data_IF_430765052918
#
_entry.id   IF_430765052918
#
_cell.length_a   1.000
_cell.length_b   1.000
_cell.length_c   1.000
_cell.angle_alpha   90.00
_cell.angle_beta   90.00
_cell.angle_gamma   90.00
#
_symmetry.space_group_name_H-M   'P 1'
#
loop_
_entity.id
_entity.type
_entity.pdbx_description
1 polymer ?
#
# COMPACT_ATOMS: atom_id res chain seq x y z
N UNK A 1 53.34 -7.12 28.35
CA UNK A 1 53.52 -8.50 28.01
C UNK A 1 52.48 -9.08 29.21
N UNK A 2 52.19 -9.44 28.80
CA UNK A 2 50.82 -10.10 27.76
C UNK A 2 49.58 -10.49 28.65
N UNK A 3 48.16 -10.25 28.12
CA UNK A 3 47.00 -11.10 27.70
C UNK A 3 46.49 -11.46 28.89
N UNK A 4 45.42 -10.86 30.03
CA UNK A 4 44.40 -11.52 30.54
C UNK A 4 43.08 -9.88 30.65
N UNK A 5 43.31 -9.23 30.06
CA UNK A 5 42.32 -8.36 29.79
C UNK A 5 40.94 -8.68 28.67
N UNK A 6 40.81 -10.00 28.42
CA UNK A 6 40.08 -10.28 26.92
C UNK A 6 39.26 -11.29 27.43
N UNK A 7 38.54 -10.78 28.67
CA UNK A 7 36.97 -11.73 28.23
C UNK A 7 35.81 -10.58 29.42
N UNK A 8 35.89 -9.14 29.44
CA UNK A 8 34.86 -8.49 29.43
C UNK A 8 34.09 -8.98 28.52
N UNK A 9 33.34 -10.42 28.72
CA UNK A 9 32.36 -10.72 27.57
C UNK A 9 30.85 -9.74 27.70
N UNK A 10 30.91 -9.07 26.28
CA UNK A 10 30.04 -8.27 25.75
C UNK A 10 28.94 -9.26 25.92
N UNK A 11 27.97 -9.56 27.02
CA UNK A 11 26.82 -9.95 26.69
C UNK A 11 26.38 -9.13 25.90
N UNK A 12 26.44 -8.97 24.42
CA UNK A 12 25.53 -8.85 23.75
C UNK A 12 24.16 -9.45 23.65
N UNK A 13 23.48 -9.13 24.61
CA UNK A 13 21.75 -9.54 24.75
C UNK A 13 21.51 -9.10 23.34
N UNK A 14 21.18 -10.51 22.62
CA UNK A 14 20.75 -11.03 21.56
C UNK A 14 18.98 -11.02 22.01
N UNK A 15 19.12 -9.84 21.34
CA UNK A 15 17.02 -9.42 21.66
C UNK A 15 16.49 -10.50 21.06
N UNK A 16 16.00 -11.92 21.78
CA UNK A 16 15.38 -13.29 21.14
C UNK A 16 13.94 -12.42 21.04
N UNK A 17 13.55 -12.37 20.05
CA UNK A 17 12.83 -11.59 19.64
C UNK A 17 11.41 -12.71 19.13
N UNK A 18 10.48 -12.86 20.30
CA UNK A 18 9.88 -14.24 19.99
C UNK A 18 9.57 -14.17 18.67
N UNK A 19 9.00 -15.25 17.96
CA UNK A 19 8.08 -15.49 16.77
C UNK A 19 6.91 -14.43 16.87
N UNK A 20 6.49 -13.97 17.66
CA UNK A 20 5.67 -13.30 17.96
C UNK A 20 5.97 -12.12 17.48
N UNK A 21 7.13 -11.41 18.01
CA UNK A 21 7.23 -10.21 18.30
C UNK A 21 7.44 -9.92 16.77
N UNK A 22 8.02 -10.83 15.85
CA UNK A 22 8.40 -10.93 14.54
C UNK A 22 7.15 -10.70 13.40
N UNK A 23 6.42 -11.60 13.60
CA UNK A 23 4.53 -11.47 13.37
C UNK A 23 4.45 -9.81 13.40
N UNK A 24 4.42 -9.49 14.86
CA UNK A 24 3.59 -7.94 14.69
C UNK A 24 4.62 -7.17 14.09
N UNK A 25 5.42 -7.36 14.56
CA UNK A 25 6.96 -6.17 13.37
C UNK A 25 6.23 -6.33 11.90
N UNK A 26 6.45 -7.71 11.32
CA UNK A 26 6.06 -7.38 10.15
C UNK A 26 4.41 -6.63 9.69
N UNK A 27 3.38 -6.99 10.51
CA UNK A 27 2.48 -6.78 10.58
C UNK A 27 2.22 -4.58 10.17
N UNK A 28 2.78 -4.16 11.45
CA UNK A 28 2.82 -2.79 11.39
C UNK A 28 3.77 -2.23 10.33
N UNK A 29 5.10 -2.99 9.89
CA UNK A 29 5.36 -2.58 8.48
C UNK A 29 4.52 -2.85 7.41
N UNK A 30 3.56 -3.51 7.11
CA UNK A 30 2.93 -4.05 6.33
C UNK A 30 1.87 -2.58 5.98
N UNK A 31 0.80 -2.17 6.71
CA UNK A 31 0.37 -1.45 7.81
C UNK A 31 1.06 0.27 6.89
N UNK A 32 1.78 0.07 7.45
CA UNK A 32 2.74 1.82 6.88
C UNK A 32 3.22 1.59 5.49
N UNK A 33 3.75 0.75 5.04
CA UNK A 33 3.51 0.52 3.45
C UNK A 33 2.21 0.58 2.61
N UNK A 34 1.24 -0.13 3.32
CA UNK A 34 0.21 0.49 2.74
C UNK A 34 -0.76 1.52 2.66
N UNK A 35 -0.25 2.23 3.80
CA UNK A 35 -0.39 3.57 4.12
C UNK A 35 -0.25 4.61 2.63
N UNK A 36 1.39 4.37 2.40
CA UNK A 36 1.62 5.29 1.83
C UNK A 36 1.25 4.79 0.11
N UNK A 37 1.32 3.46 -0.25
CA UNK A 37 0.87 3.06 -1.28
C UNK A 37 -0.74 3.73 -1.69
N UNK A 38 -1.37 3.56 -0.89
CA UNK A 38 -3.16 3.90 -0.50
C UNK A 38 -2.92 5.94 -1.07
N UNK A 39 -1.86 6.78 -0.41
CA UNK A 39 -1.98 7.65 -0.45
C UNK A 39 -1.27 8.12 -1.86
N UNK A 40 -0.16 7.58 -2.46
CA UNK A 40 0.25 7.09 -3.69
C UNK A 40 -0.63 7.21 -5.19
N UNK A 41 -1.11 7.01 -4.71
CA UNK A 41 -2.67 6.41 -5.70
C UNK A 41 -3.58 7.42 -5.56
N UNK A 42 -3.81 8.53 -4.51
CA UNK A 42 -4.78 9.28 -4.53
C UNK A 42 -4.02 10.61 -5.06
N UNK A 43 -3.16 10.86 -4.69
CA UNK A 43 -1.97 11.93 -5.21
C UNK A 43 -1.85 11.83 -6.92
N UNK A 44 -1.82 10.25 -7.61
CA UNK A 44 -1.52 9.98 -8.95
C UNK A 44 -3.03 9.91 -9.50
N UNK A 45 -4.36 9.86 -8.88
CA UNK A 45 -5.22 10.12 -9.59
C UNK A 45 -5.73 11.45 -10.01
N UNK A 46 -5.04 12.43 -9.17
CA UNK A 46 -5.46 13.90 -8.88
C UNK A 46 -4.47 13.92 -10.12
N UNK A 47 -3.33 13.61 -10.25
CA UNK A 47 -2.65 14.31 -11.75
C UNK A 47 -3.22 14.09 -13.17
N UNK A 48 -3.28 12.44 -12.91
CA UNK A 48 -4.16 11.76 -13.89
C UNK A 48 -5.48 12.58 -14.53
N UNK A 49 -6.40 12.77 -13.49
CA UNK A 49 -7.64 13.89 -13.87
C UNK A 49 -6.76 15.11 -14.82
N UNK A 50 -6.06 15.75 -14.06
CA UNK A 50 -5.79 17.18 -14.45
C UNK A 50 -4.64 16.78 -16.05
N UNK A 51 -4.14 15.65 -15.59
CA UNK A 51 -3.30 15.31 -17.17
C UNK A 51 -4.12 15.42 -18.57
N UNK A 52 -5.35 14.31 -18.17
CA UNK A 52 -6.21 13.76 -19.47
C UNK A 52 -7.17 15.56 -19.41
N UNK A 53 -7.55 15.77 -18.42
CA UNK A 53 -8.26 17.36 -18.75
C UNK A 53 -7.20 18.61 -19.53
N UNK A 54 -6.07 18.76 -19.34
CA UNK A 54 -5.47 19.17 -20.50
C UNK A 54 -5.10 18.84 -21.45
N UNK A 55 -4.75 17.77 -21.62
CA UNK A 55 -4.89 16.50 -22.99
C UNK A 55 -6.10 17.53 -23.65
N UNK A 56 -7.39 16.85 -22.89
CA UNK A 56 -8.48 17.08 -23.43
C UNK A 56 -8.59 19.17 -24.50
N UNK A 57 -8.15 19.87 -23.54
CA UNK A 57 -7.90 21.08 -24.12
C UNK A 57 -7.43 21.56 -25.20
N UNK A 58 -5.69 20.93 -25.05
CA UNK A 58 -5.04 21.10 -25.88
C UNK A 58 -5.51 20.33 -27.27
N UNK A 59 -5.91 19.37 -27.34
CA UNK A 59 -6.11 18.35 -28.38
C UNK A 59 -7.67 17.57 -28.45
N UNK A 60 -8.01 17.94 -29.91
CA UNK A 60 -9.12 16.92 -30.10
C UNK A 60 -9.04 15.80 -30.59
N UNK A 61 -8.04 15.16 -30.46
CA UNK A 61 -7.17 13.81 -31.02
C UNK A 61 -8.13 12.34 -29.94
N UNK A 62 -9.27 12.45 -28.95
CA UNK A 62 -10.10 11.39 -28.81
C UNK A 62 -11.72 12.07 -28.98
N UNK A 63 -12.05 11.07 -29.07
CA UNK A 63 -13.44 11.04 -28.68
C UNK A 63 -14.30 11.61 -27.30
N UNK A 64 -14.97 12.73 -27.28
CA UNK A 64 -16.01 12.96 -26.42
C UNK A 64 -16.05 11.49 -24.98
N UNK A 65 -16.38 10.08 -25.57
CA UNK A 65 -16.38 9.14 -25.51
C UNK A 65 -15.26 8.35 -24.64
N UNK A 66 -13.94 8.73 -24.98
CA UNK A 66 -13.04 8.05 -24.37
C UNK A 66 -12.28 9.13 -23.48
N UNK A 67 -12.24 10.03 -23.39
CA UNK A 67 -12.45 11.08 -22.59
C UNK A 67 -13.46 10.41 -21.00
N UNK A 68 -14.74 10.22 -21.31
CA UNK A 68 -15.73 10.15 -20.30
C UNK A 68 -15.08 8.32 -19.88
N UNK A 69 -15.05 7.44 -20.70
CA UNK A 69 -14.53 6.59 -20.12
C UNK A 69 -13.19 6.51 -18.94
N UNK A 70 -12.18 7.37 -19.65
CA UNK A 70 -10.90 7.73 -18.62
C UNK A 70 -11.38 8.20 -17.71
N UNK A 71 -12.34 9.20 -17.91
CA UNK A 71 -12.88 9.62 -16.05
C UNK A 71 -13.08 8.92 -15.08
N UNK A 72 -14.37 8.10 -15.61
CA UNK A 72 -14.88 6.87 -15.10
C UNK A 72 -13.65 5.90 -14.43
N UNK A 73 -12.90 5.32 -15.26
CA UNK A 73 -12.22 4.82 -14.93
C UNK A 73 -11.41 5.20 -13.57
N UNK A 74 -11.08 6.73 -13.63
CA UNK A 74 -10.41 7.32 -12.59
C UNK A 74 -11.00 7.42 -11.12
N UNK A 75 -12.82 7.62 -11.50
CA UNK A 75 -13.39 7.63 -10.02
C UNK A 75 -13.63 5.87 -9.81
N UNK A 76 -14.21 5.07 -10.62
CA UNK A 76 -14.17 4.15 -10.02
C UNK A 76 -12.28 3.65 -8.81
N UNK A 77 -11.26 4.14 -9.83
CA UNK A 77 -10.03 3.54 -8.85
C UNK A 77 -9.85 4.32 -7.75
N UNK A 78 -10.69 5.94 -7.73
CA UNK A 78 -10.57 6.58 -6.42
C UNK A 78 -11.53 6.03 -5.36
N UNK A 79 -13.11 5.24 -5.59
CA UNK A 79 -13.38 4.82 -4.85
C UNK A 79 -13.34 3.52 -4.19
N UNK A 80 -12.66 2.64 -4.80
CA UNK A 80 -12.07 1.67 -4.73
C UNK A 80 -10.71 1.72 -3.35
N UNK A 81 -10.06 2.80 -3.74
CA UNK A 81 -9.00 3.22 -3.01
C UNK A 81 -9.84 3.76 -1.53
N UNK A 82 -10.51 4.70 -1.76
CA UNK A 82 -11.35 4.86 -0.42
C UNK A 82 -11.63 3.82 0.26
N UNK A 83 -12.06 3.27 -0.25
CA UNK A 83 -12.65 1.68 0.40
C UNK A 83 -11.46 0.62 1.03
N UNK A 84 -10.22 0.73 0.21
CA UNK A 84 -9.19 -0.35 1.17
C UNK A 84 -8.79 0.99 1.85
N UNK A 85 -8.62 2.16 2.19
CA UNK A 85 -8.46 3.30 3.30
C UNK A 85 -8.64 3.07 4.06
N UNK A 86 -10.28 2.86 4.39
CA UNK A 86 -11.18 2.86 5.15
C UNK A 86 -10.97 1.55 5.89
N UNK A 87 -10.90 0.46 5.33
CA UNK A 87 -10.69 -0.72 5.73
C UNK A 87 -9.50 -1.08 6.47
N UNK A 88 -8.13 -0.44 5.94
CA UNK A 88 -6.90 -0.01 6.70
C UNK A 88 -6.64 0.53 7.91
N UNK A 89 -7.77 1.53 8.09
CA UNK A 89 -7.80 2.72 9.03
C UNK A 89 -8.73 1.84 10.41
N UNK A 90 -9.66 0.88 9.58
CA UNK A 90 -10.34 -0.49 10.53
C UNK A 90 -9.90 -0.93 11.62
N UNK A 91 -8.43 -1.82 10.64
CA UNK A 91 -7.59 -2.64 10.81
C UNK A 91 -6.30 -1.88 11.57
N UNK A 92 -5.80 -1.15 11.29
CA UNK A 92 -4.58 -0.69 11.92
C UNK A 92 -5.53 -0.26 13.54
N UNK A 93 -6.70 0.20 13.56
CA UNK A 93 -7.20 0.81 14.91
C UNK A 93 -7.67 -0.53 15.62
N UNK A 94 -7.94 -1.70 15.30
CA UNK A 94 -7.97 -2.94 15.92
C UNK A 94 -6.27 -3.70 16.32
N UNK A 95 -5.58 -3.56 15.42
CA UNK A 95 -4.14 -4.05 15.84
C UNK A 95 -3.13 -3.68 17.31
N UNK A 96 -3.80 -2.32 17.24
CA UNK A 96 -3.84 -1.82 18.84
C UNK A 96 -3.81 -3.06 19.51
N UNK A 97 -4.82 -3.58 19.65
CA UNK A 97 -5.39 -4.51 20.71
C UNK A 97 -4.47 -5.86 20.67
N UNK A 98 -3.96 -6.20 19.75
CA UNK A 98 -2.81 -7.15 19.58
C UNK A 98 -1.99 -7.35 20.75
N UNK A 99 -1.68 -6.30 21.48
CA UNK A 99 -0.48 -6.28 22.34
C UNK A 99 -1.14 -6.85 23.24
N UNK A 100 -2.60 -7.01 23.88
CA UNK A 100 -3.40 -7.40 24.75
C UNK A 100 -3.86 -9.04 24.59
N UNK A 101 -3.57 -9.64 23.52
CA UNK A 101 -3.87 -10.98 23.22
C UNK A 101 -2.80 -12.10 24.24
N UNK A 102 -4.00 -12.72 25.07
CA UNK A 102 -3.21 -13.70 26.41
C UNK A 102 -3.32 -15.11 25.42
N UNK A 103 -4.41 -15.60 24.68
CA UNK A 103 -4.00 -16.69 23.95
C UNK A 103 -3.92 -16.86 22.30
N UNK A 104 -3.52 -17.94 21.61
CA UNK A 104 -2.94 -18.74 20.26
C UNK A 104 -4.48 -17.91 19.21
N UNK A 105 -5.55 -18.29 19.94
CA UNK A 105 -6.87 -17.75 19.19
C UNK A 105 -7.05 -16.38 18.72
N UNK A 106 -6.77 -15.55 19.96
CA UNK A 106 -6.92 -14.03 19.77
C UNK A 106 -5.42 -13.54 18.38
N UNK A 107 -4.39 -13.99 18.57
CA UNK A 107 -3.07 -13.54 17.48
C UNK A 107 -3.52 -14.35 16.30
N UNK A 108 -4.52 -15.49 16.42
CA UNK A 108 -4.56 -16.06 15.02
C UNK A 108 -6.01 -15.78 14.55
N UNK A 109 -6.83 -15.09 15.26
CA UNK A 109 -7.64 -14.04 14.06
C UNK A 109 -6.96 -12.38 13.86
N UNK A 110 -6.04 -11.77 14.25
CA UNK A 110 -5.05 -10.73 13.80
C UNK A 110 -4.65 -11.44 12.82
N UNK A 111 -4.32 -12.36 12.39
CA UNK A 111 -3.30 -12.90 11.48
C UNK A 111 -3.97 -12.91 10.17
N UNK A 112 -5.24 -13.51 10.47
CA UNK A 112 -6.62 -13.82 9.52
C UNK A 112 -6.83 -12.41 8.74
N UNK A 113 -7.38 -11.63 9.88
CA UNK A 113 -7.52 -10.34 9.35
C UNK A 113 -7.09 -9.29 8.32
N UNK A 114 -5.68 -9.78 8.62
CA UNK A 114 -4.44 -9.24 8.13
C UNK A 114 -4.17 -9.50 6.45
N UNK A 115 -4.30 -11.27 6.92
CA UNK A 115 -4.09 -12.26 5.94
C UNK A 115 -5.40 -11.80 4.44
N UNK A 116 -6.48 -11.32 5.04
CA UNK A 116 -7.96 -10.71 4.04
C UNK A 116 -7.53 -9.87 3.77
N UNK A 117 -6.71 -8.44 4.56
CA UNK A 117 -6.64 -7.16 3.74
C UNK A 117 -5.42 -7.22 3.30
N UNK A 118 -3.72 -7.86 3.04
CA UNK A 118 -3.59 -7.74 2.30
C UNK A 118 -3.56 -8.03 1.09
N UNK A 119 -4.75 -9.50 0.48
CA UNK A 119 -4.90 -9.91 -0.78
C UNK A 119 -6.03 -9.02 -1.34
N UNK A 120 -6.87 -7.92 -0.25
CA UNK A 120 -7.12 -6.87 -1.16
C UNK A 120 -6.68 -5.88 -1.57
N UNK A 121 -5.87 -5.90 -1.05
CA UNK A 121 -4.79 -4.25 -1.34
C UNK A 121 -3.75 -4.98 -2.40
N UNK A 122 -3.45 -6.23 -2.04
CA UNK A 122 -2.36 -6.61 -3.55
C UNK A 122 -3.26 -6.53 -4.67
N UNK A 123 -4.29 -6.84 -4.24
CA UNK A 123 -5.37 -6.97 -5.94
C UNK A 123 -5.60 -5.49 -6.20
N UNK A 124 -5.99 -4.45 -5.10
CA UNK A 124 -6.19 -3.00 -5.78
C UNK A 124 -5.17 -2.64 -6.33
N UNK A 125 -3.44 -2.75 -5.70
CA UNK A 125 -2.26 -2.00 -5.90
C UNK A 125 -1.95 -2.87 -7.69
N UNK A 126 -2.08 -4.67 -7.74
CA UNK A 126 -2.22 -4.91 -9.35
C UNK A 126 -2.93 -4.52 -10.14
N UNK A 127 -4.31 -3.93 -10.19
CA UNK A 127 -4.90 -3.53 -10.59
C UNK A 127 -5.17 -2.06 -11.20
N UNK A 128 -4.24 -1.43 -10.44
CA UNK A 128 -4.23 0.01 -10.50
C UNK A 128 -2.72 0.11 -11.21
N UNK A 129 -1.67 -0.83 -11.25
CA UNK A 129 -0.46 -0.80 -11.87
C UNK A 129 -1.16 -1.06 -13.40
N UNK A 130 -2.02 -1.96 -13.45
CA UNK A 130 -2.56 -2.24 -14.79
C UNK A 130 -3.12 -1.16 -15.31
N UNK A 131 -3.97 -0.22 -14.51
CA UNK A 131 -4.81 1.04 -15.01
C UNK A 131 -3.77 2.42 -15.55
N UNK A 132 -2.60 2.24 -14.48
CA UNK A 132 -1.36 3.41 -14.70
C UNK A 132 -0.65 3.10 -15.97
N UNK A 133 -0.39 2.01 -16.88
CA UNK A 133 0.21 1.54 -17.88
C UNK A 133 -0.75 1.88 -19.04
N UNK A 134 -2.22 1.64 -18.85
CA UNK A 134 -3.25 1.98 -19.93
C UNK A 134 -3.30 3.53 -19.70
N UNK A 135 -3.30 4.31 -18.73
CA UNK A 135 -3.37 5.49 -19.37
C UNK A 135 -1.66 5.92 -20.01
N UNK A 136 -0.80 5.77 -19.42
CA UNK A 136 0.68 6.12 -20.02
C UNK A 136 0.58 5.72 -21.44
N UNK A 137 -0.10 4.62 -21.82
CA UNK A 137 -0.20 4.05 -23.15
C UNK A 137 -0.58 4.66 -24.08
N UNK A 138 -2.09 5.67 -23.71
CA UNK A 138 -2.95 6.47 -24.59
C UNK A 138 -1.66 7.77 -24.75
N UNK A 139 -1.37 8.25 -23.44
CA UNK A 139 -0.29 9.80 -23.28
C UNK A 139 0.28 9.30 -24.54
N UNK A 140 1.50 8.16 -24.56
CA UNK A 140 2.65 7.81 -24.93
C UNK A 140 2.54 8.73 -26.98
N UNK A 141 1.24 8.08 -27.23
CA UNK A 141 1.52 8.80 -28.72
C UNK A 141 1.34 10.46 -29.14
N UNK A 142 1.63 11.55 -27.83
CA UNK A 142 2.03 12.50 -27.88
C UNK A 142 3.84 12.99 -27.33
N UNK A 143 4.37 11.63 -26.59
CA UNK A 143 5.66 11.43 -26.75
C UNK A 143 6.50 10.87 -27.04
N UNK A 144 7.38 10.43 -28.52
CA UNK A 144 7.87 9.74 -28.98
C UNK A 144 9.13 9.49 -28.35
N UNK A 145 9.37 8.81 -27.74
CA UNK A 145 10.68 8.72 -26.99
C UNK A 145 11.00 6.87 -27.69
#
# INVERSE_FOLDING_TARGET
MSEENYTKREKVIRSHHSPEDIHKHFMFDDIRRWKQEIELVNVEMIFFRNLIESHRRETNSWSSSDYQNLFNSIKDVEHYNQTCQRNLQAFNAKVVGLNECIDLQCEHHYLNDHSQLRLQLERHFSTYKSFKKTILSYLKTRYNY
#
